data_IF_957066855851
#
_entry.id   IF_957066855851
#
_cell.length_a   1.000
_cell.length_b   1.000
_cell.length_c   1.000
_cell.angle_alpha   90.00
_cell.angle_beta   90.00
_cell.angle_gamma   90.00
#
_symmetry.space_group_name_H-M   'P 1'
#
loop_
_entity.id
_entity.type
_entity.pdbx_description
1 polymer ?
#
# COMPACT_ATOMS: atom_id res chain seq x y z
N UNK A 1 -2.35 23.28 -9.66
CA UNK A 1 -2.74 23.73 -8.82
C UNK A 1 -3.41 22.71 -7.56
N UNK A 2 -2.76 22.78 -6.24
CA UNK A 2 -2.85 22.30 -4.98
C UNK A 2 -4.57 21.88 -4.77
N UNK A 3 -5.35 22.33 -5.23
CA UNK A 3 -7.00 21.92 -5.33
C UNK A 3 -7.21 21.08 -5.89
N UNK A 4 -6.86 20.73 -6.86
CA UNK A 4 -7.26 19.89 -7.89
C UNK A 4 -6.52 18.47 -8.07
N UNK A 5 -5.64 18.61 -7.05
CA UNK A 5 -4.55 17.27 -6.72
C UNK A 5 -4.71 16.77 -5.74
N UNK A 6 -5.40 17.74 -4.63
CA UNK A 6 -6.18 17.12 -3.32
C UNK A 6 -7.50 16.37 -4.48
N UNK A 7 -8.03 16.58 -5.16
CA UNK A 7 -9.52 16.31 -5.72
C UNK A 7 -9.11 14.58 -6.11
N UNK A 8 -7.71 15.07 -7.21
CA UNK A 8 -7.37 13.51 -7.55
C UNK A 8 -6.86 12.58 -6.47
N UNK A 9 -6.10 13.01 -5.96
CA UNK A 9 -6.01 12.46 -5.00
C UNK A 9 -7.69 11.33 -3.90
N UNK A 10 -8.03 12.54 -3.50
CA UNK A 10 -9.44 12.04 -2.79
C UNK A 10 -10.27 10.97 -3.74
N UNK A 11 -10.08 11.01 -4.73
CA UNK A 11 -10.73 9.88 -6.02
C UNK A 11 -10.07 9.30 -6.11
N UNK A 12 -8.64 8.74 -5.90
CA UNK A 12 -8.04 7.75 -6.44
C UNK A 12 -7.71 6.91 -4.57
N UNK A 13 -7.71 7.11 -3.26
CA UNK A 13 -8.29 7.27 -2.09
C UNK A 13 -9.57 6.37 -2.02
N UNK A 14 -10.74 6.92 -2.23
CA UNK A 14 -11.71 6.38 -2.45
C UNK A 14 -11.89 4.89 -3.47
N UNK A 15 -11.06 4.91 -4.79
CA UNK A 15 -10.84 3.42 -5.49
C UNK A 15 -10.59 2.30 -4.64
N UNK A 16 -9.53 2.97 -4.54
CA UNK A 16 -8.44 1.99 -2.69
C UNK A 16 -9.37 1.63 -2.44
N UNK A 17 -10.13 2.26 -1.46
CA UNK A 17 -10.95 1.98 -0.47
C UNK A 17 -12.44 1.23 -0.91
N UNK A 18 -12.68 1.63 -1.82
CA UNK A 18 -13.86 0.36 -2.36
C UNK A 18 -13.71 -0.93 -2.28
N UNK A 19 -12.39 -1.67 -2.58
CA UNK A 19 -12.08 -2.64 -2.42
C UNK A 19 -12.22 -3.58 -0.73
N UNK A 20 -11.94 -2.18 0.20
CA UNK A 20 -12.17 -2.71 1.37
C UNK A 20 -13.87 -2.57 1.91
N UNK A 21 -14.18 -1.88 1.07
CA UNK A 21 -15.51 -1.73 1.78
C UNK A 21 -16.83 -2.47 0.79
N UNK A 22 -16.33 -3.48 0.42
CA UNK A 22 -16.96 -4.68 -0.37
C UNK A 22 -17.39 -5.74 0.71
N UNK A 23 -18.14 -5.95 0.90
CA UNK A 23 -19.04 -6.97 1.43
C UNK A 23 -18.34 -8.57 1.41
N UNK A 24 -18.13 -8.82 0.26
CA UNK A 24 -16.92 -10.09 0.47
C UNK A 24 -16.08 -9.48 1.00
N UNK A 25 -15.24 -11.25 0.58
CA UNK A 25 -13.42 -10.86 1.51
C UNK A 25 -12.83 -10.82 -0.15
N UNK A 26 -11.49 -9.94 0.08
CA UNK A 26 -10.95 -9.90 -1.19
C UNK A 26 -9.57 -10.02 -0.36
N UNK A 27 -8.70 -11.14 -1.19
CA UNK A 27 -7.77 -11.55 -0.98
C UNK A 27 -6.67 -11.44 -2.22
N UNK A 28 -5.77 -10.26 -1.91
CA UNK A 28 -4.23 -9.93 -2.93
C UNK A 28 -3.55 -10.92 -2.85
N UNK A 29 -2.68 -11.48 -3.94
CA UNK A 29 -1.91 -12.38 -4.04
C UNK A 29 -0.61 -11.27 -4.75
N UNK A 30 0.33 -11.11 -4.14
CA UNK A 30 1.19 -10.26 -4.26
C UNK A 30 2.24 -10.82 -4.79
N UNK A 31 3.27 -10.47 -6.06
CA UNK A 31 4.43 -10.86 -6.35
C UNK A 31 5.50 -9.75 -6.73
N UNK A 32 6.75 -9.84 -7.04
CA UNK A 32 7.54 -8.46 -8.24
C UNK A 32 7.12 -7.68 -7.18
N UNK A 33 7.85 -6.44 -8.15
CA UNK A 33 7.45 -4.92 -7.42
C UNK A 33 5.97 -4.33 -6.25
N UNK A 34 5.86 -4.57 -5.65
CA UNK A 34 4.57 -3.99 -5.12
C UNK A 34 4.99 -2.91 -3.96
N UNK A 35 4.66 -1.91 -5.07
CA UNK A 35 5.17 -0.63 -4.53
C UNK A 35 4.17 0.80 -4.95
N UNK A 36 4.27 1.67 -3.77
CA UNK A 36 3.42 2.54 -4.37
C UNK A 36 2.10 2.03 -4.29
N UNK A 37 1.14 2.90 -5.52
CA UNK A 37 -0.22 2.44 -5.75
C UNK A 37 -0.51 0.94 -5.22
N UNK A 38 0.57 0.20 -5.70
CA UNK A 38 0.08 -1.37 -5.75
C UNK A 38 -0.03 -1.85 -4.38
N UNK A 39 0.82 -1.23 -3.25
CA UNK A 39 0.91 -1.52 -2.02
C UNK A 39 -0.36 -0.85 -1.00
N UNK A 40 -0.67 0.10 -1.78
CA UNK A 40 -1.95 1.46 -1.32
C UNK A 40 -2.78 -0.07 -1.59
N UNK A 41 -3.54 -0.55 -2.60
CA UNK A 41 -4.45 -1.18 -3.09
C UNK A 41 -3.85 -2.20 -2.52
N UNK A 42 -3.30 -3.51 -2.41
CA UNK A 42 -2.77 -4.81 -1.75
C UNK A 42 -3.15 -4.77 -0.06
N UNK A 43 -2.67 -3.80 1.21
CA UNK A 43 -3.09 -3.34 1.84
C UNK A 43 -4.79 -2.43 2.31
N UNK A 44 -5.15 -2.41 1.37
CA UNK A 44 -7.39 -2.27 1.28
C UNK A 44 -7.43 -3.86 1.33
N UNK A 45 -7.27 -4.83 0.95
CA UNK A 45 -7.73 -6.09 1.01
C UNK A 45 -7.88 -7.16 2.39
N UNK A 46 -8.75 -7.56 2.56
CA UNK A 46 -8.96 -7.93 3.71
C UNK A 46 -7.45 -9.41 4.37
N UNK A 47 -7.10 -9.59 3.36
CA UNK A 47 -5.76 -10.93 3.62
C UNK A 47 -5.16 -10.15 2.35
N UNK A 48 -3.71 -10.08 2.67
CA UNK A 48 -2.49 -10.59 0.99
C UNK A 48 -1.19 -11.95 1.57
N UNK A 49 -1.57 -12.08 0.74
CA UNK A 49 -0.42 -13.67 0.65
C UNK A 49 0.87 -12.74 -0.27
N UNK A 50 1.73 -12.91 -0.15
CA UNK A 50 3.16 -12.90 -1.07
C UNK A 50 3.80 -13.18 -1.42
N UNK A 51 4.48 -13.72 -2.59
CA UNK A 51 5.99 -14.47 -2.62
C UNK A 51 6.85 -14.28 -2.01
N UNK A 52 7.56 -14.92 -1.92
CA UNK A 52 8.62 -14.56 -0.74
C UNK A 52 9.86 -13.67 -0.66
N UNK A 53 9.92 -13.73 -2.37
CA UNK A 53 10.83 -12.78 -2.97
C UNK A 53 10.29 -11.90 -3.64
N UNK A 54 8.97 -10.99 -3.40
CA UNK A 54 8.16 -10.21 -3.51
C UNK A 54 9.00 -9.05 -3.05
N UNK A 55 8.68 -7.76 -4.00
CA UNK A 55 10.17 -6.52 -3.48
C UNK A 55 8.59 -5.32 -2.86
N UNK A 56 8.42 -5.07 -1.27
CA UNK A 56 7.05 -4.23 -0.80
C UNK A 56 7.94 -3.24 -0.12
N UNK A 57 6.87 -2.08 -0.53
CA UNK A 57 7.24 -0.70 0.01
C UNK A 57 7.08 0.63 -0.52
N UNK A 58 7.49 1.52 0.16
CA UNK A 58 6.68 2.60 -0.59
C UNK A 58 7.88 3.84 -0.88
N UNK A 59 8.95 3.65 -1.68
CA UNK A 59 10.24 4.35 -1.88
C UNK A 59 9.64 5.87 -2.75
N UNK A 60 8.41 6.00 -2.98
CA UNK A 60 8.14 7.18 -3.00
C UNK A 60 8.28 8.57 -2.19
N UNK A 61 8.41 8.31 -0.81
CA UNK A 61 8.51 8.73 0.24
C UNK A 61 9.56 9.64 -0.27
N UNK A 62 10.49 9.19 -1.06
CA UNK A 62 11.57 9.85 -1.25
C UNK A 62 11.89 11.39 -1.94
N UNK A 63 10.77 10.90 -3.01
CA UNK A 63 10.72 12.35 -3.76
C UNK A 63 9.36 12.33 -5.20
N UNK A 64 8.63 11.68 -4.48
CA UNK A 64 7.58 11.84 -5.07
C UNK A 64 5.62 12.36 -4.32
N UNK A 65 6.35 11.93 -2.52
CA UNK A 65 5.27 12.03 -1.88
C UNK A 65 5.10 11.01 -1.04
N UNK A 66 3.69 11.06 -0.26
CA UNK A 66 3.15 10.00 0.92
C UNK A 66 2.32 9.48 0.41
N UNK A 67 1.85 8.25 1.02
CA UNK A 67 0.52 7.55 0.52
C UNK A 67 -0.32 8.06 0.69
N UNK A 68 -1.16 8.48 -0.44
CA UNK A 68 -2.44 9.13 -0.29
C UNK A 68 -3.45 8.32 0.27
N UNK A 69 -3.29 7.27 0.68
CA UNK A 69 -4.56 5.94 1.37
C UNK A 69 -3.66 5.52 2.61
N UNK A 70 -2.90 6.12 3.76
CA UNK A 70 -2.04 5.40 4.29
C UNK A 70 -3.38 4.37 5.44
N UNK A 71 -2.38 3.00 5.00
CA UNK A 71 -3.39 1.68 5.85
C UNK A 71 -1.90 1.39 6.68
N UNK A 72 -0.27 1.72 6.88
CA UNK A 72 0.67 1.15 7.16
C UNK A 72 0.77 1.03 8.83
N UNK A 73 0.38 2.42 9.57
CA UNK A 73 -0.16 1.93 10.76
C UNK A 73 -0.49 1.20 11.32
N UNK A 74 -2.02 1.05 10.51
CA UNK A 74 -2.89 0.09 11.47
C UNK A 74 -2.44 -1.74 10.77
N UNK A 75 -1.37 -1.56 9.78
CA UNK A 75 -0.99 -3.13 9.68
C UNK A 75 0.05 -3.28 10.36
N UNK A 76 1.05 -2.44 10.80
CA UNK A 76 2.35 -2.93 10.75
C UNK A 76 2.82 -2.15 12.33
N UNK A 77 1.76 -0.68 12.65
CA UNK A 77 1.99 -0.30 13.86
C UNK A 77 3.25 0.91 13.80
N UNK A 78 3.23 2.00 14.68
CA UNK A 78 4.00 3.08 14.11
C UNK A 78 5.32 3.05 13.86
N UNK A 79 5.95 1.98 14.43
CA UNK A 79 7.58 2.19 14.46
C UNK A 79 7.83 1.32 12.87
N UNK A 80 7.28 0.72 12.06
CA UNK A 80 7.34 0.11 11.22
C UNK A 80 7.05 0.82 10.29
N UNK A 81 5.37 1.44 10.67
CA UNK A 81 5.07 2.84 9.64
C UNK A 81 6.20 3.90 8.98
N UNK A 82 6.76 4.30 10.67
CA UNK A 82 7.80 4.96 10.14
C UNK A 82 8.83 4.97 9.78
N UNK A 83 9.31 3.24 9.59
CA UNK A 83 10.62 3.47 8.66
C UNK A 83 10.69 3.09 7.36
N UNK A 84 9.10 2.80 7.25
CA UNK A 84 8.78 2.58 5.65
C UNK A 84 9.23 4.13 5.05
N UNK A 85 7.93 5.02 5.99
CA UNK A 85 7.46 6.27 5.33
C UNK A 85 8.57 7.71 5.61
N UNK A 86 9.70 7.00 6.54
CA UNK A 86 11.22 8.01 6.74
C UNK A 86 12.26 7.42 5.99
N UNK A 87 12.61 6.89 5.61
CA UNK A 87 13.59 5.79 4.56
C UNK A 87 13.33 5.07 3.42
N UNK A 88 12.06 4.79 3.00
CA UNK A 88 11.84 4.47 1.42
C UNK A 88 12.51 3.38 1.43
N UNK A 89 12.50 2.90 2.34
CA UNK A 89 13.07 1.10 2.19
C UNK A 89 11.84 0.08 1.54
N UNK A 90 12.47 -0.81 1.09
CA UNK A 90 11.57 -2.08 0.97
C UNK A 90 11.78 -3.23 1.26
N UNK A 91 11.23 -4.40 1.51
CA UNK A 91 11.31 -5.32 2.28
C UNK A 91 10.23 -6.79 1.02
N UNK A 92 11.89 -8.05 1.95
CA UNK A 92 10.79 -8.90 0.81
C UNK A 92 9.53 -9.88 1.48
N UNK A 93 8.42 -10.39 0.87
CA UNK A 93 7.54 -11.26 1.53
C UNK A 93 7.83 -11.63 2.26
N UNK A 94 9.06 -12.37 2.59
CA UNK A 94 9.68 -12.87 3.96
C UNK A 94 9.70 -12.32 4.92
N UNK A 95 10.19 -11.26 5.05
CA UNK A 95 10.45 -10.07 5.88
C UNK A 95 9.19 -9.52 6.43
N UNK A 96 8.28 -9.30 5.08
CA UNK A 96 7.16 -8.61 5.56
C UNK A 96 6.00 -9.59 6.25
N UNK A 97 5.39 -10.94 6.17
CA UNK A 97 5.64 -11.49 6.96
C UNK A 97 5.63 -11.44 8.58
N UNK A 98 7.16 -11.87 8.61
CA UNK A 98 7.90 -11.83 10.16
C UNK A 98 7.01 -10.40 10.69
N UNK A 99 7.20 -9.31 10.21
CA UNK A 99 6.47 -7.98 10.99
C UNK A 99 5.06 -7.72 10.80
N UNK A 100 3.95 -8.82 10.13
CA UNK A 100 2.71 -8.52 10.19
C UNK A 100 2.23 -7.66 9.13
N UNK A 101 3.08 -7.17 8.02
CA UNK A 101 2.54 -6.43 7.07
C UNK A 101 1.58 -7.47 6.17
N UNK A 102 2.23 -8.31 5.66
CA UNK A 102 1.37 -9.35 5.22
C UNK A 102 0.90 -10.70 5.87
N UNK A 103 0.02 -11.20 5.65
CA UNK A 103 -0.85 -12.54 6.39
C UNK A 103 0.10 -13.60 5.88
N UNK A 104 1.00 -13.89 4.84
CA UNK A 104 1.61 -15.04 4.90
C UNK A 104 2.44 -14.63 3.33
N UNK A 105 3.92 -15.51 3.50
CA UNK A 105 4.41 -15.53 2.16
C UNK A 105 4.76 -16.95 1.79
N UNK A 106 4.68 -17.57 0.51
CA UNK A 106 5.44 -18.36 0.39
C UNK A 106 6.35 -18.29 -1.16
N UNK A 107 6.72 -19.55 -1.62
CA UNK A 107 7.61 -19.35 -2.91
C UNK A 107 6.76 -19.11 -3.56
N UNK A 108 7.47 -18.67 -4.71
CA UNK A 108 6.68 -17.93 -6.14
C UNK A 108 5.82 -18.22 -6.67
N UNK A 109 6.16 -19.92 -7.03
CA UNK A 109 5.64 -21.26 -8.14
C UNK A 109 4.12 -21.46 -7.32
N UNK A 110 4.11 -20.88 -5.58
CA UNK A 110 2.90 -21.73 -4.88
C UNK A 110 2.09 -20.69 -4.51
N UNK A 111 2.15 -19.13 -4.92
CA UNK A 111 1.48 -18.37 -4.71
C UNK A 111 0.08 -18.52 -5.24
N UNK A 112 -0.19 -18.92 -6.44
CA UNK A 112 -1.64 -18.93 -7.04
C UNK A 112 -2.07 -19.99 -6.04
N UNK A 113 -1.63 -21.26 -5.70
CA UNK A 113 -2.34 -22.51 -4.97
C UNK A 113 -2.62 -22.17 -3.37
N UNK A 114 -2.03 -20.95 -2.78
CA UNK A 114 -1.85 -20.17 -1.60
C UNK A 114 -3.00 -19.50 -1.55
N UNK A 115 -3.25 -18.91 -2.47
CA UNK A 115 -4.37 -17.92 -2.32
C UNK A 115 -5.68 -18.43 -2.93
N UNK A 116 -5.60 -19.67 -3.82
CA UNK A 116 -7.31 -20.35 -4.24
C UNK A 116 -7.50 -21.66 -2.71
N UNK A 117 -6.36 -21.70 -2.40
CA UNK A 117 -6.52 -22.80 -0.83
C UNK A 117 -7.03 -21.81 0.22
N UNK A 118 -7.13 -20.66 0.34
CA UNK A 118 -7.30 -19.34 1.63
C UNK A 118 -8.82 -19.44 0.79
N UNK A 119 -8.91 -18.60 -0.80
CA UNK A 119 -10.38 -18.46 -0.98
C UNK A 119 -11.50 -19.94 -0.80
N UNK A 120 -10.95 -20.98 -1.31
CA UNK A 120 -11.58 -22.21 -1.35
C UNK A 120 -12.27 -22.57 -0.02
N UNK A 121 -11.58 -21.93 1.13
CA UNK A 121 -11.72 -22.36 2.45
C UNK A 121 -12.78 -21.24 3.04
N UNK A 122 -12.82 -19.78 2.39
CA UNK A 122 -13.65 -19.00 3.33
C UNK A 122 -14.77 -19.13 2.47
N UNK A 123 -15.15 -19.71 0.97
CA UNK A 123 -16.12 -19.73 0.27
C UNK A 123 -16.67 -20.96 0.98
N UNK A 124 -16.71 -21.72 1.71
CA UNK A 124 -17.31 -22.77 2.73
C UNK A 124 -18.11 -22.47 3.95
N UNK A 125 -18.04 -20.58 4.15
CA UNK A 125 -18.72 -20.17 5.15
C UNK A 125 -19.78 -19.39 4.52
N UNK A 126 -20.99 -19.43 5.11
CA UNK A 126 -22.10 -18.68 4.32
C UNK A 126 -21.70 -17.43 4.20
N UNK A 127 -22.68 -16.66 3.53
CA UNK A 127 -22.00 -15.12 2.84
C UNK A 127 -22.42 -14.17 3.87
N UNK A 128 -23.47 -14.39 4.16
CA UNK A 128 -23.93 -13.28 5.84
C UNK A 128 -23.26 -13.61 6.60
N UNK A 129 -22.75 -14.40 7.40
CA UNK A 129 -21.68 -14.41 8.05
C UNK A 129 -19.59 -13.87 7.79
N UNK A 130 -19.68 -14.09 6.64
CA UNK A 130 -18.47 -13.31 6.32
C UNK A 130 -18.37 -12.33 5.70
N UNK A 131 -19.58 -11.51 5.37
CA UNK A 131 -20.23 -9.97 5.46
C UNK A 131 -20.36 -9.57 6.62
N UNK A 132 -20.48 -10.19 7.53
CA UNK A 132 -21.01 -9.66 9.20
C UNK A 132 -19.32 -9.79 10.27
N UNK A 133 -18.95 -10.59 9.61
CA UNK A 133 -17.35 -10.83 10.74
C UNK A 133 -16.34 -9.44 10.17
N UNK A 134 -16.42 -9.73 8.47
CA UNK A 134 -15.68 -8.46 7.78
C UNK A 134 -16.02 -7.34 7.96
N UNK A 135 -17.53 -6.51 8.23
CA UNK A 135 -17.95 -5.43 8.59
C UNK A 135 -17.54 -5.02 10.42
N UNK A 136 -17.26 -6.42 11.43
CA UNK A 136 -17.29 -6.20 12.44
C UNK A 136 -15.52 -5.18 12.67
N UNK A 137 -14.81 -6.18 11.92
CA UNK A 137 -13.23 -5.79 11.36
C UNK A 137 -13.43 -4.23 10.99
N UNK A 138 -13.72 -4.21 9.93
CA UNK A 138 -13.74 -2.59 9.34
C UNK A 138 -14.04 -1.79 10.28
N UNK A 139 -15.51 -2.15 10.91
CA UNK A 139 -15.49 -0.84 11.60
C UNK A 139 -14.45 -0.72 13.16
N UNK A 140 -13.87 -1.90 13.47
CA UNK A 140 -13.06 -1.46 14.44
C UNK A 140 -11.79 -0.14 14.21
N UNK A 141 -11.44 -0.76 12.67
CA UNK A 141 -10.37 0.74 12.18
C UNK A 141 -11.51 1.63 11.40
N UNK A 142 -12.04 2.06 11.51
CA UNK A 142 -12.93 3.33 11.11
C UNK A 142 -12.90 4.08 12.86
N UNK A 143 -13.19 3.45 13.42
CA UNK A 143 -13.44 3.41 14.97
C UNK A 143 -12.05 4.26 15.33
N UNK A 144 -10.96 4.05 14.94
CA UNK A 144 -9.11 3.92 15.24
C UNK A 144 -9.16 5.04 14.38
N UNK A 145 -10.08 5.71 13.39
CA UNK A 145 -9.70 6.87 12.66
C UNK A 145 -9.28 6.80 11.01
N UNK A 146 -9.23 5.71 10.81
CA UNK A 146 -9.33 5.25 9.45
C UNK A 146 -9.59 6.30 8.62
N UNK A 147 -11.12 6.22 8.44
CA UNK A 147 -11.93 7.43 7.29
C UNK A 147 -10.91 8.79 7.51
N UNK A 148 -11.05 9.40 8.80
CA UNK A 148 -10.60 10.68 8.86
C UNK A 148 -8.94 10.73 8.04
N UNK A 149 -8.42 9.50 8.83
CA UNK A 149 -6.89 9.68 8.21
C UNK A 149 -6.99 9.18 6.75
N UNK A 150 -8.02 8.92 5.90
CA UNK A 150 -7.39 9.09 4.53
C UNK A 150 -7.81 9.87 3.87
N UNK A 151 -8.47 11.22 4.44
CA UNK A 151 -8.50 12.59 4.54
C UNK A 151 -6.89 13.08 4.56
N UNK A 152 -6.69 12.96 5.37
CA UNK A 152 -5.89 13.75 6.27
C UNK A 152 -4.54 13.13 5.26
N UNK A 153 -4.36 12.24 5.01
CA UNK A 153 -3.39 11.54 4.03
C UNK A 153 -3.11 11.93 2.60
N UNK A 154 -4.19 12.06 1.88
CA UNK A 154 -4.56 12.60 0.61
C UNK A 154 -4.32 14.54 1.01
N UNK A 155 -4.75 15.09 1.66
CA UNK A 155 -4.41 16.22 2.03
C UNK A 155 -2.67 16.32 2.37
N UNK A 156 -2.19 15.47 3.24
CA UNK A 156 -0.73 16.11 3.04
C UNK A 156 0.22 15.36 2.18
N UNK A 157 -0.62 14.59 1.15
CA UNK A 157 0.32 14.09 -0.05
C UNK A 157 -0.11 15.28 -1.00
N UNK A 158 -1.00 15.81 -1.17
CA UNK A 158 -1.20 16.95 -2.50
C UNK A 158 -0.24 18.17 -1.73
N UNK A 159 -0.10 18.29 -0.53
CA UNK A 159 0.87 19.72 0.27
C UNK A 159 2.57 19.27 -0.19
N UNK A 160 2.50 17.56 -0.18
CA UNK A 160 4.29 17.47 -0.37
C UNK A 160 4.49 17.50 -1.80
N UNK A 161 3.72 17.34 -2.52
CA UNK A 161 3.68 17.22 -4.30
C UNK A 161 3.89 18.98 -3.99
N UNK A 162 3.76 19.76 -3.77
CA UNK A 162 4.04 21.45 -3.70
C UNK A 162 5.99 21.81 -3.99
N UNK A 163 6.42 20.95 -2.57
CA UNK A 163 7.75 20.51 -2.76
C UNK A 163 9.19 20.55 -4.08
N UNK A 164 10.02 21.09 -3.70
CA UNK A 164 10.85 21.41 -4.65
C UNK A 164 11.71 20.08 -5.26
N UNK A 165 11.39 19.09 -4.56
CA UNK A 165 12.85 17.90 -5.12
C UNK A 165 11.17 17.43 -5.50
N UNK A 166 9.57 16.94 -5.64
CA UNK A 166 8.93 16.41 -6.50
C UNK A 166 8.98 17.08 -7.64
N UNK A 167 9.23 18.54 -8.06
CA UNK A 167 9.21 19.56 -9.02
C UNK A 167 10.35 18.92 -10.06
N UNK A 168 11.69 18.54 -9.34
CA UNK A 168 13.02 18.17 -9.83
C UNK A 168 12.52 16.64 -10.38
N UNK A 169 12.03 15.63 -9.53
CA UNK A 169 12.01 14.37 -9.70
C UNK A 169 10.62 14.44 -11.58
N UNK A 170 9.96 15.39 -11.42
CA UNK A 170 8.70 15.31 -12.46
C UNK A 170 9.52 15.83 -13.80
N UNK A 171 10.71 16.93 -13.16
CA UNK A 171 11.41 17.22 -14.47
C UNK A 171 12.19 16.26 -15.15
N UNK A 172 12.89 15.50 -14.30
CA UNK A 172 14.05 14.95 -15.06
C UNK A 172 13.00 13.41 -15.82
N UNK A 173 11.52 13.60 -14.65
CA UNK A 173 10.92 12.10 -15.43
C UNK A 173 10.33 12.47 -16.87
N UNK A 174 9.90 13.94 -17.58
CA UNK A 174 10.37 14.47 -18.43
C UNK A 174 10.50 14.43 -19.74
N UNK A 175 11.86 15.04 -18.63
CA UNK A 175 13.30 15.55 -20.30
C UNK A 175 14.29 14.10 -20.27
N UNK A 176 14.04 12.95 -19.46
CA UNK A 176 14.84 11.78 -19.22
C UNK A 176 14.43 10.70 -19.04
N UNK A 177 13.20 10.65 -18.67
CA UNK A 177 12.19 9.55 -18.81
C UNK A 177 12.20 9.35 -17.50
N UNK A 178 10.99 8.52 -17.03
CA UNK A 178 10.81 7.92 -15.57
C UNK A 178 11.95 6.83 -14.87
N UNK A 179 12.74 6.18 -16.11
CA UNK A 179 13.42 5.03 -15.61
C UNK A 179 15.41 5.90 -14.52
N UNK A 180 15.64 7.24 -15.35
CA UNK A 180 16.36 8.22 -14.91
C UNK A 180 15.35 8.67 -13.79
N UNK A 181 14.84 9.41 -13.60
CA UNK A 181 14.08 9.96 -12.59
C UNK A 181 14.06 8.68 -11.34
N UNK A 182 13.66 7.75 -11.47
CA UNK A 182 13.73 6.61 -10.37
C UNK A 182 15.69 6.37 -10.01
N UNK A 183 16.82 5.78 -10.77
CA UNK A 183 17.89 5.98 -10.64
C UNK A 183 18.77 7.90 -9.93
N UNK A 184 18.17 9.11 -10.23
CA UNK A 184 18.34 9.85 -9.21
C UNK A 184 17.63 10.05 -8.31
N UNK A 185 16.13 9.99 -8.14
CA UNK A 185 15.62 9.28 -6.66
C UNK A 185 16.70 8.38 -5.35
N UNK A 186 16.80 7.36 -5.95
CA UNK A 186 17.73 6.44 -5.51
C UNK A 186 18.91 6.27 -5.12
N UNK A 187 19.72 7.21 -6.12
CA UNK A 187 21.23 7.20 -6.01
C UNK A 187 21.81 8.15 -4.80
N UNK A 188 21.62 8.72 -4.05
CA UNK A 188 21.63 8.62 -2.42
C UNK A 188 21.80 7.48 -1.38
N UNK A 189 20.99 6.39 -1.71
CA UNK A 189 20.80 5.27 -1.34
C UNK A 189 21.45 4.11 -1.31
N UNK A 190 22.28 4.40 -2.38
CA UNK A 190 23.01 2.95 -3.28
C UNK A 190 24.55 2.66 -2.41
N UNK A 191 24.54 3.62 -1.58
CA UNK A 191 25.74 3.43 -0.55
C UNK A 191 26.05 2.68 0.85
N UNK A 192 24.57 2.21 1.40
CA UNK A 192 24.22 1.68 2.17
C UNK A 192 24.24 0.49 2.12
#
# INVERSE_FOLDING_TARGET
NIRQDMHRLRKTARLMTSVFDLSKPVIAGIHGHVIAGGTDLALHCDMVIAAEDANIGFPPVRSMGTPPTHMWTYMVGPQWAKWFMLTGETVSGKEAQEMGLVLKSVPAEGLDAAVDGLANKIAKIPWEMLAANKSIVNKALDLMGRNMMQVIAAETDAVSHQSSIVREFNRISSEEGLKAALAWRDAPFQDD
#
